data_IF_554640137238
#
_entry.id   IF_554640137238
#
_cell.length_a   1.000
_cell.length_b   1.000
_cell.length_c   1.000
_cell.angle_alpha   90.00
_cell.angle_beta   90.00
_cell.angle_gamma   90.00
#
_symmetry.space_group_name_H-M   'P 1'
#
loop_
_entity.id
_entity.type
_entity.pdbx_description
1 polymer ?
#
# COMPACT_ATOMS: atom_id res chain seq x y z
N UNK A 1 -8.20 -7.36 -9.26
CA UNK A 1 -6.62 -7.07 -9.27
C UNK A 1 -5.54 -8.01 -10.06
N UNK A 2 -6.47 -9.19 -10.10
CA UNK A 2 -5.86 -10.29 -10.73
C UNK A 2 -5.88 -9.53 -12.72
N UNK A 3 -6.71 -9.12 -13.47
CA UNK A 3 -6.13 -8.91 -14.33
C UNK A 3 -5.44 -7.88 -14.66
N UNK A 4 -5.02 -7.06 -13.78
CA UNK A 4 -3.63 -5.89 -13.91
C UNK A 4 -2.36 -7.11 -13.37
N UNK A 5 -2.58 -8.23 -12.95
CA UNK A 5 -0.93 -8.35 -12.46
C UNK A 5 -0.28 -8.18 -11.16
N UNK A 6 -1.30 -7.57 -10.54
CA UNK A 6 -0.92 -6.84 -9.14
C UNK A 6 -1.69 -8.10 -7.78
N UNK A 7 -1.06 -7.48 -7.15
CA UNK A 7 -1.23 -8.35 -5.82
C UNK A 7 -1.82 -6.97 -4.63
N UNK A 8 -2.60 -7.56 -3.64
CA UNK A 8 -3.06 -7.02 -2.73
C UNK A 8 -2.19 -5.88 -2.08
N UNK A 9 -0.99 -6.44 -1.67
CA UNK A 9 0.11 -6.15 -1.00
C UNK A 9 0.96 -5.22 -1.90
N UNK A 10 1.52 -5.20 -2.81
CA UNK A 10 2.22 -4.35 -4.15
C UNK A 10 0.69 -2.85 -4.50
N UNK A 11 -0.49 -3.43 -4.12
CA UNK A 11 -1.62 -2.15 -4.70
C UNK A 11 -1.55 -1.20 -3.16
N UNK A 12 -1.37 -2.05 -2.03
CA UNK A 12 -1.08 -1.13 -0.90
C UNK A 12 0.00 0.20 -1.04
N UNK A 13 1.55 -1.06 -1.62
CA UNK A 13 2.75 -0.19 -1.49
C UNK A 13 2.26 1.19 -2.11
N UNK A 14 1.43 0.93 -3.85
CA UNK A 14 1.44 1.85 -4.88
C UNK A 14 0.67 3.43 -3.74
N UNK A 15 -0.74 2.74 -3.36
CA UNK A 15 -1.62 3.84 -3.27
C UNK A 15 -1.00 4.19 -1.72
N UNK A 16 -0.16 3.89 -0.87
CA UNK A 16 0.50 4.53 0.44
C UNK A 16 1.71 6.08 -0.30
N UNK A 17 2.47 5.03 -1.69
CA UNK A 17 3.25 6.39 -1.99
C UNK A 17 2.68 7.23 -2.89
N UNK A 18 1.27 6.62 -3.76
CA UNK A 18 0.70 7.97 -3.66
C UNK A 18 -0.21 8.86 -3.41
N UNK A 19 -0.51 8.35 -2.04
CA UNK A 19 -1.08 9.46 -1.44
C UNK A 19 0.03 10.25 -0.28
N UNK A 20 1.00 9.58 0.58
CA UNK A 20 1.82 10.37 1.19
C UNK A 20 2.95 10.70 0.55
N UNK A 21 3.37 10.57 -0.44
CA UNK A 21 4.52 10.44 -0.93
C UNK A 21 6.05 9.91 -0.76
N UNK A 22 7.35 10.11 -0.72
CA UNK A 22 8.19 9.33 -0.66
C UNK A 22 8.51 8.59 0.50
N UNK A 23 8.29 7.52 0.87
CA UNK A 23 8.55 6.91 2.40
C UNK A 23 9.92 6.18 2.47
N UNK A 24 10.15 6.26 3.59
CA UNK A 24 11.26 4.80 4.04
C UNK A 24 11.02 3.62 3.90
N UNK A 25 11.43 2.36 3.49
CA UNK A 25 11.17 1.34 3.38
C UNK A 25 10.59 0.71 4.98
N UNK A 26 11.19 1.11 5.43
CA UNK A 26 10.77 0.35 7.27
C UNK A 26 9.89 1.09 6.94
N UNK A 27 9.29 1.91 7.13
CA UNK A 27 8.12 3.02 7.48
C UNK A 27 6.71 2.70 6.09
N UNK A 28 6.79 2.02 5.45
CA UNK A 28 6.24 1.41 4.95
C UNK A 28 5.62 0.10 4.94
N UNK A 29 6.64 -0.94 5.72
CA UNK A 29 6.18 -1.91 6.24
C UNK A 29 5.15 -1.87 7.62
N UNK A 30 5.27 -0.71 8.39
CA UNK A 30 4.67 0.12 9.42
C UNK A 30 2.93 0.15 8.91
N UNK A 31 3.13 0.69 8.24
CA UNK A 31 1.84 1.05 7.76
C UNK A 31 1.08 0.85 7.05
N UNK A 32 1.24 -0.55 6.61
CA UNK A 32 0.21 -1.64 5.63
C UNK A 32 0.34 -2.97 6.62
N UNK A 33 1.40 -2.97 7.74
CA UNK A 33 1.05 -4.45 8.79
C UNK A 33 2.18 -5.67 7.70
N UNK A 34 2.81 -5.15 7.23
CA UNK A 34 3.55 -5.86 6.31
C UNK A 34 5.12 -6.45 7.37
N UNK A 35 5.13 -7.85 7.54
CA UNK A 35 7.02 -8.22 7.93
C UNK A 35 8.28 -7.29 7.03
N UNK A 36 8.88 -7.36 7.89
CA UNK A 36 10.03 -6.28 7.46
C UNK A 36 10.65 -7.39 6.37
N UNK A 37 10.44 -8.74 6.15
CA UNK A 37 11.15 -9.13 4.60
C UNK A 37 10.34 -9.25 3.52
N UNK A 38 8.57 -9.10 4.11
CA UNK A 38 7.86 -8.96 3.09
C UNK A 38 8.11 -7.53 2.25
N UNK A 39 8.16 -6.74 2.64
CA UNK A 39 7.92 -5.32 2.14
C UNK A 39 9.43 -5.56 1.50
N UNK A 40 10.93 -5.95 1.46
CA UNK A 40 11.91 -5.27 0.82
C UNK A 40 11.42 -6.18 -0.61
N UNK A 41 10.87 -7.44 -0.64
CA UNK A 41 10.35 -8.25 -1.73
C UNK A 41 9.45 -7.52 -2.36
N UNK A 42 8.59 -7.10 -2.00
CA UNK A 42 7.49 -6.30 -2.79
C UNK A 42 8.08 -5.14 -3.04
N UNK A 43 9.07 -4.31 -2.70
CA UNK A 43 9.64 -2.69 -3.40
C UNK A 43 10.48 -3.53 -4.53
N UNK A 44 11.30 -4.61 -4.20
CA UNK A 44 11.70 -5.20 -5.49
C UNK A 44 11.05 -5.27 -6.35
N UNK A 45 10.40 -6.18 -6.32
CA UNK A 45 9.21 -6.48 -7.51
C UNK A 45 8.45 -5.32 -8.41
N UNK A 46 8.15 -4.23 -7.47
CA UNK A 46 7.23 -2.75 -8.13
C UNK A 46 8.42 -1.86 -8.68
N UNK A 47 9.68 -2.37 -8.43
CA UNK A 47 11.08 -1.41 -9.03
C UNK A 47 11.54 -2.48 -10.30
N UNK A 48 11.62 -3.88 -10.33
CA UNK A 48 11.25 -4.02 -11.73
C UNK A 48 10.60 -3.54 -12.80
N UNK A 49 9.22 -3.59 -12.18
CA UNK A 49 8.39 -3.04 -13.02
C UNK A 49 8.17 -1.52 -13.72
N UNK A 50 9.36 -0.96 -13.09
CA UNK A 50 9.36 0.68 -12.97
C UNK A 50 8.13 1.50 -12.40
N UNK A 51 7.96 0.60 -11.67
CA UNK A 51 6.39 1.69 -10.57
C UNK A 51 6.98 2.29 -9.77
N UNK A 52 8.26 2.14 -8.55
CA UNK A 52 8.77 2.51 -7.72
C UNK A 52 10.42 2.90 -7.94
N UNK A 53 10.71 3.61 -7.29
CA UNK A 53 12.48 3.33 -6.99
C UNK A 53 12.87 4.01 -6.05
N UNK A 54 14.01 3.68 -5.48
CA UNK A 54 14.84 3.58 -4.28
C UNK A 54 15.44 4.56 -4.48
N UNK A 55 15.68 5.68 -3.34
CA UNK A 55 16.48 6.91 -3.34
C UNK A 55 17.40 7.02 -2.06
N UNK A 56 18.32 7.09 -2.24
CA UNK A 56 19.19 7.03 -1.08
C UNK A 56 19.04 8.33 -0.37
N UNK A 57 19.23 8.58 0.98
CA UNK A 57 19.12 9.59 1.47
C UNK A 57 20.43 10.14 1.57
N UNK A 58 20.37 11.45 1.29
CA UNK A 58 21.29 12.20 1.35
C UNK A 58 21.95 12.58 2.72
N UNK A 59 21.56 12.28 3.66
CA UNK A 59 21.92 12.59 5.17
C UNK A 59 22.50 11.17 5.67
N UNK A 60 22.14 9.98 6.18
CA UNK A 60 22.02 9.08 6.09
C UNK A 60 22.18 7.70 5.30
N UNK A 61 23.23 7.22 5.21
CA UNK A 61 23.38 5.85 4.71
C UNK A 61 22.75 4.90 4.78
N UNK A 62 22.03 4.71 5.58
CA UNK A 62 21.13 3.57 6.25
C UNK A 62 19.87 3.39 6.10
N UNK A 63 19.20 4.84 5.43
CA UNK A 63 17.67 4.86 5.45
C UNK A 63 17.89 5.14 3.77
N UNK A 64 16.73 4.14 2.99
CA UNK A 64 16.35 4.46 1.85
C UNK A 64 15.09 4.55 1.57
N UNK A 65 15.09 5.74 0.91
CA UNK A 65 13.43 6.07 0.30
C UNK A 65 12.65 5.36 -1.01
N UNK A 66 11.82 5.35 -0.51
CA UNK A 66 10.85 4.65 -1.96
C UNK A 66 10.11 5.53 -2.32
N UNK A 67 9.83 5.77 -3.70
CA UNK A 67 9.01 7.05 -4.31
C UNK A 67 8.37 6.26 -5.29
N UNK A 68 7.45 6.43 -5.36
CA UNK A 68 6.39 6.42 -6.70
C UNK A 68 6.66 7.19 -8.06
N UNK A 69 7.31 6.14 -9.38
CA UNK A 69 7.22 6.80 -10.56
C UNK A 69 6.59 7.18 -11.60
N UNK A 70 6.79 8.28 -12.45
CA UNK A 70 5.22 8.29 -13.49
C UNK A 70 4.58 7.61 -13.99
N UNK A 71 4.92 6.19 -14.08
CA UNK A 71 4.64 5.25 -14.76
C UNK A 71 3.85 4.65 -13.47
N UNK A 72 4.06 3.78 -12.33
CA UNK A 72 3.43 3.87 -10.99
C UNK A 72 2.42 5.19 -10.71
N UNK A 73 2.60 5.93 -10.94
CA UNK A 73 1.12 7.08 -10.85
C UNK A 73 0.20 7.17 -11.61
N UNK A 74 0.59 6.54 -12.94
CA UNK A 74 -0.57 6.78 -13.86
C UNK A 74 -1.05 4.72 -14.03
N UNK A 75 -0.01 4.23 -13.66
CA UNK A 75 -0.64 2.85 -13.02
C UNK A 75 -1.81 2.57 -11.77
N UNK A 76 -1.53 3.43 -10.96
CA UNK A 76 -2.57 3.82 -9.62
C UNK A 76 -3.85 3.98 -10.19
N UNK A 77 -3.08 5.50 -10.89
CA UNK A 77 -4.52 5.84 -11.17
C UNK A 77 -5.49 5.57 -12.33
N UNK A 78 -5.34 4.55 -13.01
CA UNK A 78 -5.85 3.75 -13.94
C UNK A 78 -6.57 2.62 -13.28
N UNK A 79 -6.19 1.90 -11.91
CA UNK A 79 -6.48 0.99 -11.44
C UNK A 79 -7.76 1.29 -10.30
N UNK A 80 -7.22 2.04 -9.70
CA UNK A 80 -8.18 2.37 -8.52
C UNK A 80 -9.22 2.60 -8.30
N UNK A 81 -10.23 3.66 -9.40
CA UNK A 81 -11.29 3.57 -9.70
C UNK A 81 -12.29 2.19 -9.74
N UNK A 82 -11.34 1.32 -10.32
CA UNK A 82 -12.59 0.03 -10.70
C UNK A 82 -12.17 -0.56 -9.37
N UNK A 83 -11.05 -0.49 -8.40
CA UNK A 83 -10.89 -0.93 -7.11
C UNK A 83 -11.89 -0.66 -6.55
N UNK A 84 -12.25 0.58 -6.60
CA UNK A 84 -13.10 1.33 -5.29
C UNK A 84 -14.49 0.96 -5.49
N UNK A 85 -14.85 0.40 -6.69
CA UNK A 85 -16.11 0.51 -7.20
C UNK A 85 -16.66 -1.20 -7.12
N UNK A 86 -15.27 -2.37 -6.87
CA UNK A 86 -15.20 -3.76 -6.41
C UNK A 86 -15.49 -3.71 -4.72
N UNK A 87 -14.62 -3.07 -4.30
CA UNK A 87 -15.04 -2.61 -2.71
C UNK A 87 -16.29 -2.30 -2.36
N UNK A 88 -16.75 -1.53 -3.11
CA UNK A 88 -17.90 -0.83 -2.48
C UNK A 88 -19.22 -1.95 -2.72
N UNK A 89 -19.05 -2.58 -3.92
CA UNK A 89 -20.00 -3.83 -4.68
C UNK A 89 -19.85 -5.08 -3.08
N UNK A 90 -18.70 -5.06 -2.84
CA UNK A 90 -18.78 -6.24 -1.53
C UNK A 90 -19.11 -5.82 -0.53
N UNK A 91 -19.36 -4.95 -0.53
CA UNK A 91 -19.47 -4.29 0.83
C UNK A 91 -21.01 -3.72 1.05
N UNK A 92 -21.28 -3.79 0.19
CA UNK A 92 -22.78 -2.95 -0.46
C UNK A 92 -24.09 -3.78 0.39
N UNK A 93 -23.91 -5.63 0.63
CA UNK A 93 -25.14 -5.56 1.46
C UNK A 93 -25.22 -4.88 2.96
N UNK A 94 -24.06 -4.06 3.60
CA UNK A 94 -24.10 -4.05 4.60
C UNK A 94 -24.73 -2.50 4.98
N UNK A 95 -25.11 -2.04 6.09
CA UNK A 95 -25.75 -0.45 5.77
C UNK A 95 -24.46 0.31 6.55
N UNK A 96 -24.30 1.57 6.82
CA UNK A 96 -23.22 2.22 7.04
C UNK A 96 -23.07 2.08 8.02
N UNK A 97 -23.43 2.14 9.18
CA UNK A 97 -23.37 1.46 10.72
C UNK A 97 -22.95 0.55 10.58
N UNK A 98 -23.53 -0.42 9.74
CA UNK A 98 -22.47 -1.57 9.94
C UNK A 98 -20.83 -1.75 9.44
N UNK A 99 -21.11 -0.73 8.02
CA UNK A 99 -19.40 -0.64 7.51
C UNK A 99 -18.67 -0.05 8.42
N UNK A 100 -19.27 1.22 8.95
CA UNK A 100 -18.31 2.00 10.12
C UNK A 100 -17.88 1.36 11.14
N UNK A 101 -19.00 0.43 12.23
CA UNK A 101 -18.59 -1.05 13.03
C UNK A 101 -17.44 -1.88 12.47
N UNK A 102 -17.28 -2.19 11.44
CA UNK A 102 -16.27 -3.13 10.55
C UNK A 102 -14.80 -1.98 10.72
N UNK A 103 -15.51 -0.89 9.87
CA UNK A 103 -13.83 -0.49 9.88
C UNK A 103 -13.41 -0.16 11.73
N UNK A 104 -14.07 -0.07 12.59
CA UNK A 104 -13.29 0.44 14.07
C UNK A 104 -12.95 -1.42 14.40
N UNK A 105 -13.25 -1.68 13.91
CA UNK A 105 -13.17 -3.37 14.73
C UNK A 105 -11.74 -3.93 13.84
N UNK A 106 -11.39 -3.73 12.46
CA UNK A 106 -10.23 -3.65 11.71
C UNK A 106 -9.11 -2.64 12.42
N UNK A 107 -9.85 -1.26 12.55
CA UNK A 107 -8.60 -0.46 13.35
C UNK A 107 -7.86 -0.95 14.57
N UNK A 108 -9.21 -1.34 15.40
CA UNK A 108 -8.87 -2.18 16.77
C UNK A 108 -7.53 -3.37 16.65
N UNK A 109 -8.03 -4.31 15.36
CA UNK A 109 -7.12 -5.13 15.37
C UNK A 109 -5.42 -4.98 14.67
N UNK A 110 -5.86 -4.07 13.93
CA UNK A 110 -4.71 -3.34 13.36
C UNK A 110 -3.58 -2.71 14.47
N UNK A 111 -4.24 -2.14 15.35
CA UNK A 111 -2.95 -1.37 16.98
C UNK A 111 -2.81 -2.73 17.85
N UNK A 112 -3.72 -3.52 17.80
CA UNK A 112 -3.04 -4.42 18.79
C UNK A 112 -1.85 -5.35 18.37
N UNK A 113 -1.88 -5.53 17.22
CA UNK A 113 -0.72 -6.20 15.93
C UNK A 113 0.30 -5.52 15.48
N UNK A 114 0.29 -4.24 15.95
CA UNK A 114 1.24 -3.25 16.12
C UNK A 114 2.17 -3.17 17.33
N UNK A 115 1.22 -3.33 18.38
CA UNK A 115 2.19 -3.58 19.95
C UNK A 115 2.40 -5.17 20.20
N UNK A 116 2.56 -5.95 19.15
CA UNK A 116 3.18 -7.27 19.42
C UNK A 116 4.68 -7.12 19.01
#
# INVERSE_FOLDING_TARGET
>A
MQQYNINLNEFAVLELLYHKGEQPIQRIGDKILITSGSITYIVDKLEKRGFVERIACPTDRRVTFTAITKAGHAFIETIFPQHEQLVAEMFSPLSDVEKDTMIDLIKKVGYHSKNL
#
